data_IF_950609055484
#
_entry.id   IF_950609055484
#
_cell.length_a   1.000
_cell.length_b   1.000
_cell.length_c   1.000
_cell.angle_alpha   90.00
_cell.angle_beta   90.00
_cell.angle_gamma   90.00
#
_symmetry.space_group_name_H-M   'P 1'
#
loop_
_entity.id
_entity.type
_entity.pdbx_description
1 polymer ?
#
# COMPACT_ATOMS: atom_id res chain seq x y z
N UNK A 1 -8.33 16.61 2.89
CA UNK A 1 -8.32 15.06 3.84
C UNK A 1 -9.63 14.02 3.03
N UNK A 2 -8.66 13.04 2.69
CA UNK A 2 -9.43 11.60 2.24
C UNK A 2 -9.09 11.01 3.33
N UNK A 3 -10.02 10.04 3.62
CA UNK A 3 -9.20 8.85 4.53
C UNK A 3 -10.08 8.14 4.24
N UNK A 4 -9.41 6.80 3.58
CA UNK A 4 -9.77 5.40 3.07
C UNK A 4 -9.62 4.40 4.47
N UNK A 5 -10.55 3.55 4.89
CA UNK A 5 -10.41 2.46 5.55
C UNK A 5 -11.18 1.04 5.29
N UNK A 6 -10.36 0.44 4.75
CA UNK A 6 -10.78 -0.97 3.49
C UNK A 6 -10.04 -2.24 4.23
N UNK A 7 -11.40 -3.17 4.47
CA UNK A 7 -10.89 -4.05 4.97
C UNK A 7 -11.01 -5.66 3.42
N UNK A 8 -9.93 -6.00 3.30
CA UNK A 8 -9.88 -7.12 2.36
C UNK A 8 -9.23 -8.49 3.46
N UNK A 9 -9.99 -10.13 2.59
CA UNK A 9 -9.24 -11.17 3.56
C UNK A 9 -8.58 -11.76 1.91
N UNK A 10 -7.51 -12.10 2.51
CA UNK A 10 -6.67 -12.84 1.40
C UNK A 10 -6.49 -14.51 1.64
N UNK A 11 -6.54 -15.56 0.66
CA UNK A 11 -6.06 -16.43 0.50
C UNK A 11 -5.02 -17.35 0.55
N UNK A 12 -4.33 -16.72 1.30
CA UNK A 12 -2.87 -16.71 1.72
C UNK A 12 -2.40 -16.11 3.01
N UNK A 13 -1.76 -17.21 3.53
CA UNK A 13 -1.13 -16.67 5.09
C UNK A 13 -0.48 -15.79 5.45
N UNK A 14 -0.22 -15.29 6.59
CA UNK A 14 -0.17 -13.98 7.19
C UNK A 14 1.47 -13.63 6.71
N UNK A 15 2.16 -14.25 6.98
CA UNK A 15 3.86 -13.89 6.35
C UNK A 15 3.92 -14.17 5.26
N UNK A 16 3.34 -14.37 4.18
CA UNK A 16 3.20 -14.53 2.56
C UNK A 16 3.00 -12.88 2.37
N UNK A 17 1.73 -12.58 2.96
CA UNK A 17 0.66 -11.22 2.81
C UNK A 17 1.80 -10.24 3.68
N UNK A 18 2.68 -10.24 4.49
CA UNK A 18 3.60 -9.67 5.15
C UNK A 18 4.57 -9.18 4.15
N UNK A 19 5.51 -10.61 3.81
CA UNK A 19 6.49 -10.44 2.90
C UNK A 19 6.47 -9.26 1.73
N UNK A 20 5.47 -9.93 0.59
CA UNK A 20 4.77 -8.97 -0.31
C UNK A 20 4.27 -7.75 -0.10
N UNK A 21 3.87 -7.08 0.72
CA UNK A 21 3.57 -5.88 1.05
C UNK A 21 4.76 -5.01 1.34
N UNK A 22 5.65 -5.89 2.35
CA UNK A 22 7.03 -5.40 2.63
C UNK A 22 7.68 -5.12 1.30
N UNK A 23 7.14 -5.33 0.23
CA UNK A 23 8.30 -5.51 -1.23
C UNK A 23 7.88 -4.47 -1.76
N UNK A 24 8.35 -3.19 -1.26
CA UNK A 24 8.01 -1.94 -1.91
C UNK A 24 8.32 -1.57 -3.39
N UNK A 25 9.00 -2.78 -3.60
CA UNK A 25 9.25 -2.26 -5.38
C UNK A 25 7.95 -2.91 -6.24
N UNK A 26 7.34 -3.62 -5.68
CA UNK A 26 5.99 -3.82 -6.30
C UNK A 26 5.11 -3.42 -6.11
N UNK A 27 5.03 -2.27 -5.75
CA UNK A 27 3.82 -0.97 -5.48
C UNK A 27 3.84 -0.44 -6.83
N UNK A 28 4.29 0.06 -7.91
CA UNK A 28 3.86 0.70 -8.61
C UNK A 28 3.10 -0.78 -9.90
N UNK A 29 3.41 -2.01 -9.65
CA UNK A 29 2.76 -2.76 -10.49
C UNK A 29 1.45 -2.98 -10.17
N UNK A 30 0.83 -2.39 -9.09
CA UNK A 30 -0.68 -2.76 -8.34
C UNK A 30 -1.25 -1.84 -7.91
N UNK A 31 -0.45 -0.53 -7.76
CA UNK A 31 -0.92 1.01 -7.40
C UNK A 31 -0.80 1.92 -8.26
N UNK A 32 -2.12 2.05 -8.81
CA UNK A 32 -2.26 3.29 -9.59
C UNK A 32 -1.87 4.82 -9.40
N UNK A 33 -0.80 5.60 -10.08
CA UNK A 33 -0.20 6.64 -9.79
C UNK A 33 1.01 7.09 -9.10
N UNK A 34 1.31 5.82 -8.91
CA UNK A 34 2.68 5.49 -8.28
C UNK A 34 3.43 4.90 -9.16
N UNK A 35 4.47 5.77 -9.49
CA UNK A 35 5.80 5.31 -10.20
C UNK A 35 7.14 4.49 -9.73
N UNK A 36 7.33 4.70 -8.87
CA UNK A 36 8.46 3.58 -8.27
C UNK A 36 8.30 4.34 -6.66
N UNK A 37 8.57 3.38 -5.75
CA UNK A 37 8.41 3.10 -4.25
C UNK A 37 10.48 2.65 -4.12
N UNK A 38 11.07 3.14 -3.40
CA UNK A 38 12.56 2.94 -2.64
C UNK A 38 12.76 2.84 -1.47
N UNK A 39 13.09 2.13 -0.79
CA UNK A 39 13.69 1.80 0.75
C UNK A 39 15.32 2.97 0.46
N UNK A 40 14.88 4.21 0.93
CA UNK A 40 16.78 4.35 1.00
C UNK A 40 17.55 4.02 2.21
N UNK A 41 16.74 4.12 3.29
CA UNK A 41 16.84 2.92 4.73
C UNK A 41 16.37 1.76 4.96
N UNK A 42 16.60 1.65 6.36
CA UNK A 42 15.57 0.25 6.88
C UNK A 42 14.31 0.98 7.20
N UNK A 43 13.91 2.45 7.59
CA UNK A 43 12.76 2.91 7.98
C UNK A 43 12.68 3.91 7.01
N UNK A 44 13.40 4.83 5.79
CA UNK A 44 13.03 5.52 5.16
C UNK A 44 12.71 5.13 3.77
N UNK A 45 11.32 5.39 3.20
CA UNK A 45 11.24 5.61 2.27
C UNK A 45 10.95 6.13 1.00
N UNK A 46 11.44 6.30 0.26
CA UNK A 46 11.15 7.48 -1.55
C UNK A 46 10.03 6.89 -2.15
N UNK A 47 9.15 7.90 -2.22
CA UNK A 47 8.26 7.60 -3.45
C UNK A 47 8.32 8.73 -4.02
N UNK A 48 8.27 8.45 -5.94
CA UNK A 48 7.44 8.87 -6.85
C UNK A 48 5.89 8.32 -6.99
N UNK A 49 5.79 9.68 -7.02
CA UNK A 49 4.12 9.49 -7.53
C UNK A 49 3.88 10.47 -8.46
N UNK A 50 3.02 9.96 -9.64
CA UNK A 50 2.65 10.41 -11.12
C UNK A 50 1.33 11.31 -10.72
N UNK A 51 0.59 12.08 -9.85
CA UNK A 51 -0.47 12.92 -9.42
C UNK A 51 -0.63 13.98 -9.62
N UNK A 52 -1.45 14.48 -10.26
CA UNK A 52 -2.04 15.78 -10.79
C UNK A 52 -1.61 16.86 -9.53
N UNK A 53 -0.82 17.60 -9.37
CA UNK A 53 -1.05 18.38 -8.05
C UNK A 53 -0.56 17.86 -6.79
N UNK A 54 0.30 16.91 -7.15
CA UNK A 54 1.42 16.54 -5.84
C UNK A 54 2.88 16.96 -6.30
N UNK A 55 3.51 17.37 -4.99
CA UNK A 55 5.06 17.16 -5.54
C UNK A 55 5.55 15.27 -5.99
N UNK A 56 5.83 15.25 -7.32
CA UNK A 56 6.07 14.12 -7.85
C UNK A 56 6.80 13.03 -7.26
N UNK A 57 7.90 13.88 -5.95
CA UNK A 57 8.52 13.15 -5.20
C UNK A 57 8.41 13.06 -3.33
N UNK A 58 7.84 12.42 -2.75
CA UNK A 58 7.97 12.29 -1.38
C UNK A 58 8.78 11.12 -0.53
N UNK A 59 9.11 11.81 0.74
CA UNK A 59 9.66 11.09 1.64
C UNK A 59 8.89 10.21 2.78
N UNK A 60 8.93 9.23 2.64
CA UNK A 60 8.22 8.41 3.95
C UNK A 60 8.80 7.66 4.79
N UNK A 61 7.96 7.94 6.22
CA UNK A 61 9.15 7.00 7.41
C UNK A 61 8.23 5.97 8.17
N UNK A 62 8.93 4.83 7.65
CA UNK A 62 8.02 3.45 9.07
C UNK A 62 8.18 4.00 10.29
N UNK A 63 6.80 4.07 10.71
CA UNK A 63 6.84 4.25 12.65
C UNK A 63 6.44 3.57 12.96
N UNK A 64 6.22 2.42 12.76
CA UNK A 64 5.61 0.90 12.89
C UNK A 64 5.87 -0.26 12.23
N UNK A 65 6.29 -0.98 12.89
CA UNK A 65 6.72 -2.30 11.86
C UNK A 65 6.91 -3.57 12.67
N UNK A 66 6.07 -4.00 12.67
CA UNK A 66 5.67 -5.20 13.76
C UNK A 66 5.78 -6.77 12.76
N UNK A 67 6.13 -7.17 12.80
CA UNK A 67 6.78 -8.36 11.70
C UNK A 67 5.37 -9.52 11.83
N UNK A 68 4.63 -9.76 10.67
CA UNK A 68 3.60 -10.15 10.27
C UNK A 68 2.26 -10.06 11.12
N UNK A 69 2.14 -8.69 11.44
CA UNK A 69 1.11 -8.03 12.16
C UNK A 69 0.53 -6.57 11.79
N UNK A 70 1.40 -5.84 11.76
CA UNK A 70 1.37 -4.27 11.58
C UNK A 70 2.19 -3.64 10.67
N UNK A 71 2.34 -2.66 10.01
CA UNK A 71 3.14 -1.98 9.33
C UNK A 71 2.58 -0.67 9.39
N UNK A 72 2.89 0.52 9.54
CA UNK A 72 2.52 1.98 9.88
C UNK A 72 3.61 2.54 9.29
N UNK A 73 3.51 3.40 8.38
CA UNK A 73 4.26 4.89 7.52
C UNK A 73 3.68 6.14 7.59
N UNK A 74 4.21 7.37 7.70
CA UNK A 74 4.11 8.98 7.26
C UNK A 74 4.99 9.17 6.89
N UNK A 75 4.38 10.15 5.68
CA UNK A 75 5.09 10.88 5.24
C UNK A 75 5.56 12.01 5.81
N UNK A 76 7.63 12.52 5.59
CA UNK A 76 7.90 13.83 6.22
C UNK A 76 7.97 14.77 5.76
N UNK A 77 7.51 14.92 3.79
CA UNK A 77 7.65 15.81 3.54
C UNK A 77 5.98 16.71 3.65
N UNK A 78 6.19 17.36 3.05
CA UNK A 78 4.53 18.79 2.76
C UNK A 78 3.50 18.56 2.80
N UNK A 79 2.71 16.58 1.68
CA UNK A 79 1.59 15.96 1.48
C UNK A 79 1.78 15.08 2.96
N UNK A 80 0.53 15.22 3.73
CA UNK A 80 0.45 14.06 4.57
C UNK A 80 -0.12 13.49 3.95
N UNK A 81 0.45 12.55 4.24
CA UNK A 81 0.34 10.62 3.77
C UNK A 81 0.50 9.59 4.79
N UNK A 82 -0.48 9.29 5.23
CA UNK A 82 -0.44 8.03 6.55
C UNK A 82 -0.95 7.17 5.90
N UNK A 83 -0.57 5.56 5.62
CA UNK A 83 -0.51 4.24 5.93
C UNK A 83 -0.25 3.80 7.54
N UNK A 84 -1.67 2.95 7.42
CA UNK A 84 -1.41 2.17 8.87
C UNK A 84 -2.35 0.68 8.04
N UNK A 85 -1.29 -1.03 8.36
CA UNK A 85 -1.72 -1.93 7.62
C UNK A 85 -1.79 -2.84 8.71
N UNK A 86 -2.88 -3.29 9.46
CA UNK A 86 -3.12 -4.33 10.13
C UNK A 86 -3.37 -5.91 9.86
N UNK A 87 -2.53 -6.63 10.22
CA UNK A 87 -2.54 -7.98 9.29
C UNK A 87 -3.12 -8.76 10.86
N UNK A 88 -4.18 -9.62 10.18
CA UNK A 88 -5.31 -10.49 11.34
C UNK A 88 -5.19 -11.81 10.83
N UNK A 89 -5.01 -13.00 11.87
CA UNK A 89 -5.17 -14.22 11.29
C UNK A 89 -7.07 -14.58 10.84
N UNK A 90 -7.06 -14.96 9.65
CA UNK A 90 -8.83 -15.38 9.46
C UNK A 90 -8.62 -16.53 9.61
N UNK A 91 -8.38 -17.54 9.68
CA UNK A 91 -7.98 -19.33 9.81
C UNK A 91 -6.99 -19.86 8.78
N UNK A 92 -7.41 -21.07 8.78
CA UNK A 92 -6.28 -21.62 7.84
C UNK A 92 -5.66 -21.36 6.49
N UNK A 93 -4.75 -21.07 6.14
CA UNK A 93 -3.97 -20.17 5.19
C UNK A 93 -5.25 -18.78 4.73
N UNK A 94 -5.68 -18.38 5.69
CA UNK A 94 -6.70 -16.54 5.44
C UNK A 94 -5.58 -15.60 6.00
N UNK A 95 -5.46 -14.25 5.73
CA UNK A 95 -5.65 -13.15 6.22
C UNK A 95 -6.35 -12.16 6.56
N UNK A 96 -6.96 -11.75 7.36
CA UNK A 96 -7.31 -10.50 6.75
C UNK A 96 -6.63 -9.11 6.81
N UNK A 97 -6.38 -8.18 6.04
CA UNK A 97 -5.56 -6.95 6.10
C UNK A 97 -6.69 -5.91 5.89
N UNK A 98 -6.09 -4.89 7.10
CA UNK A 98 -7.00 -3.89 7.23
C UNK A 98 -6.10 -2.53 6.99
N UNK A 99 -6.65 -1.77 5.68
CA UNK A 99 -5.67 -0.94 5.64
C UNK A 99 -6.29 0.57 5.83
N UNK A 100 -5.70 1.43 6.12
CA UNK A 100 -5.86 2.70 6.73
C UNK A 100 -5.05 3.57 5.86
N UNK A 101 -5.80 4.42 4.99
CA UNK A 101 -4.66 5.50 4.42
C UNK A 101 -5.46 7.14 4.40
N UNK A 102 -4.68 7.72 4.72
CA UNK A 102 -4.92 9.15 5.29
C UNK A 102 -3.95 9.81 4.18
N UNK A 103 -4.38 10.97 3.55
CA UNK A 103 -4.39 11.66 2.33
C UNK A 103 -4.79 12.89 2.68
N UNK A 104 -3.75 13.92 2.54
CA UNK A 104 -4.23 15.96 2.79
C UNK A 104 -3.02 16.22 1.89
N UNK A 105 -3.48 16.49 0.70
CA UNK A 105 -2.54 17.56 -0.07
C UNK A 105 -2.63 18.85 0.82
N UNK A 106 -1.61 18.99 0.92
CA UNK A 106 -1.18 20.80 0.89
C UNK A 106 -0.99 21.50 -0.28
N UNK A 107 -2.16 22.25 -0.77
CA UNK A 107 -1.20 22.90 -2.14
C UNK A 107 -2.71 23.49 -2.27
N UNK A 108 -2.54 25.21 -1.84
CA UNK A 108 -3.98 26.06 -1.74
C UNK A 108 -4.29 26.05 -3.50
N UNK A 109 -5.37 26.27 -3.94
CA UNK A 109 -6.10 27.21 -5.12
C UNK A 109 -5.45 27.28 -6.31
N UNK A 110 -5.36 26.56 -7.64
CA UNK A 110 -5.47 26.90 -8.67
C UNK A 110 -5.48 25.26 -9.71
N UNK A 111 -6.26 24.59 -9.38
CA UNK A 111 -6.63 23.24 -10.60
C UNK A 111 -7.94 22.82 -10.83
N UNK A 112 -8.85 23.45 -10.43
CA UNK A 112 -10.19 22.94 -10.14
C UNK A 112 -10.67 21.88 -10.91
N UNK A 113 -9.96 21.49 -12.12
CA UNK A 113 -10.45 20.11 -13.47
C UNK A 113 -10.31 18.94 -12.87
N UNK A 114 -8.70 18.48 -12.53
CA UNK A 114 -8.13 17.19 -13.23
C UNK A 114 -7.59 16.56 -11.55
N UNK A 115 -7.57 17.09 -10.36
CA UNK A 115 -7.47 16.61 -9.55
C UNK A 115 -8.13 15.47 -8.81
N UNK A 116 -8.72 14.68 -9.97
CA UNK A 116 -9.56 13.08 -9.89
C UNK A 116 -9.63 12.00 -9.68
N UNK A 117 -8.21 11.78 -9.56
CA UNK A 117 -7.19 10.86 -10.20
C UNK A 117 -7.35 9.32 -8.49
N UNK A 118 -6.71 10.18 -7.47
CA UNK A 118 -6.62 9.64 -6.06
C UNK A 118 -7.99 9.95 -5.51
N UNK A 119 -8.59 8.86 -6.02
CA UNK A 119 -10.31 8.61 -5.46
C UNK A 119 -10.09 7.16 -4.11
N UNK A 120 -11.24 7.34 -3.16
CA UNK A 120 -11.13 5.78 -2.50
C UNK A 120 -11.40 4.63 -3.34
N UNK A 121 -12.27 4.86 -4.69
CA UNK A 121 -12.53 3.50 -5.57
C UNK A 121 -10.88 3.05 -5.68
N UNK A 122 -10.25 4.36 -5.91
CA UNK A 122 -8.52 3.65 -6.60
C UNK A 122 -7.99 2.82 -5.71
N UNK A 123 -8.07 3.37 -4.66
CA UNK A 123 -7.02 2.88 -3.51
C UNK A 123 -7.97 1.32 -3.03
N UNK A 124 -9.14 1.55 -3.22
CA UNK A 124 -9.80 0.20 -3.47
C UNK A 124 -9.66 -0.90 -4.43
N UNK A 125 -9.58 -0.28 -5.54
CA UNK A 125 -9.19 -1.22 -6.86
C UNK A 125 -7.72 -1.52 -6.66
N UNK A 126 -7.24 -0.63 -6.21
CA UNK A 126 -5.15 -1.53 -5.82
C UNK A 126 -5.25 -2.43 -5.10
N UNK A 127 -5.93 -2.16 -3.94
CA UNK A 127 -5.83 -3.62 -2.82
C UNK A 127 -6.07 -4.71 -3.24
N UNK A 128 -8.11 -4.57 -4.18
CA UNK A 128 -8.36 -6.14 -4.40
C UNK A 128 -7.51 -6.44 -5.77
N UNK A 129 -6.46 -5.00 -6.46
CA UNK A 129 -5.23 -5.64 -7.38
C UNK A 129 -4.63 -6.72 -6.56
N UNK A 130 -3.78 -6.08 -5.77
CA UNK A 130 -2.51 -6.54 -4.74
C UNK A 130 -3.25 -8.16 -3.85
N UNK A 131 -4.76 -7.90 -3.71
CA UNK A 131 -5.21 -9.52 -3.31
C UNK A 131 -4.87 -10.49 -4.28
N UNK A 132 -5.47 -9.88 -5.53
CA UNK A 132 -4.97 -11.47 -6.41
C UNK A 132 -3.80 -11.53 -6.73
N UNK A 133 -2.68 -10.58 -6.57
CA UNK A 133 -1.58 -11.17 -7.05
C UNK A 133 -0.84 -11.61 -5.83
N UNK A 134 -1.30 -11.88 -4.53
CA UNK A 134 -0.70 -12.83 -3.47
C UNK A 134 -1.25 -13.39 -3.63
N UNK A 135 -2.60 -14.15 -3.70
CA UNK A 135 -3.88 -15.01 -4.03
C UNK A 135 -2.84 -16.33 -5.12
N UNK A 136 -2.65 -15.38 -5.84
CA UNK A 136 -1.69 -16.07 -7.21
C UNK A 136 -0.38 -16.09 -7.11
N UNK A 137 0.75 -15.78 -6.34
CA UNK A 137 1.80 -15.93 -5.82
C UNK A 137 1.56 -17.18 -5.04
N UNK A 138 0.73 -17.49 -4.35
CA UNK A 138 0.50 -18.83 -3.42
C UNK A 138 0.00 -19.55 -3.61
N UNK A 139 -1.04 -19.58 -4.76
CA UNK A 139 -1.32 -20.69 -5.78
C UNK A 139 0.30 -21.72 -6.42
N UNK A 140 0.59 -20.32 -7.14
CA UNK A 140 1.68 -20.43 -7.62
C UNK A 140 3.01 -21.51 -7.03
N UNK A 141 3.16 -21.14 -5.80
CA UNK A 141 3.42 -21.72 -5.07
C UNK A 141 3.86 -22.90 -4.69
N UNK A 142 2.61 -23.62 -4.22
CA UNK A 142 2.06 -24.43 -4.03
C UNK A 142 2.13 -25.52 -5.06
N UNK A 143 1.65 -25.15 -6.71
CA UNK A 143 2.11 -26.19 -7.54
C UNK A 143 3.47 -26.75 -7.64
N UNK A 144 3.73 -25.56 -7.61
CA UNK A 144 5.83 -26.02 -7.46
C UNK A 144 6.35 -26.41 -6.04
N UNK A 145 6.18 -26.84 -5.18
CA UNK A 145 6.25 -27.94 -4.05
C UNK A 145 5.46 -28.94 -4.41
N UNK A 146 3.99 -29.20 -5.14
CA UNK A 146 3.63 -30.25 -4.94
C UNK A 146 3.87 -31.20 -6.30
N UNK A 147 5.18 -30.63 -7.33
CA UNK A 147 5.35 -31.69 -8.02
C UNK A 147 6.73 -32.26 -8.12
#
# INVERSE_FOLDING_TARGET
>A
MLQVDERIEIAAPRDRVFEMWTAVGQFPSFMTGVDLVHLETEERMRWRVSVAGVDPVFYAVITELVPDRRIAWVSVDQTTMGWWIDLEDAGPERTCMTVRAIWSPRGSTTCATTAHELDERTIRCDLQRFRALVERAFVEGTLEEAA
#
